data_IF_837976798237
#
_entry.id   IF_837976798237
#
_cell.length_a   1.000
_cell.length_b   1.000
_cell.length_c   1.000
_cell.angle_alpha   90.00
_cell.angle_beta   90.00
_cell.angle_gamma   90.00
#
_symmetry.space_group_name_H-M   'P 1'
#
loop_
_entity.id
_entity.type
_entity.pdbx_description
1 polymer ?
#
# COMPACT_ATOMS: atom_id res chain seq x y z
N UNK A 1 3.66 -5.90 -23.54
CA UNK A 1 4.94 -6.14 -22.33
C UNK A 1 5.85 -5.37 -21.83
N UNK A 2 5.96 -5.17 -20.60
CA UNK A 2 6.87 -4.65 -19.58
C UNK A 2 8.14 -4.70 -19.47
N UNK A 3 8.44 -3.08 -19.67
CA UNK A 3 9.82 -2.91 -20.26
C UNK A 3 10.47 -1.86 -18.63
N UNK A 4 11.72 -2.67 -18.31
CA UNK A 4 12.29 -1.85 -17.04
C UNK A 4 13.72 -2.32 -17.60
N UNK A 5 14.19 -0.89 -17.39
CA UNK A 5 15.77 -0.44 -17.29
C UNK A 5 16.39 -0.20 -16.39
N UNK A 6 18.11 -0.84 -16.66
CA UNK A 6 18.72 0.08 -15.59
C UNK A 6 19.19 1.74 -15.88
N UNK A 7 19.57 2.35 -14.06
CA UNK A 7 19.60 3.81 -14.39
C UNK A 7 20.28 4.12 -13.23
N UNK A 8 21.85 4.49 -13.42
CA UNK A 8 22.22 4.92 -12.62
C UNK A 8 22.17 6.30 -11.41
N UNK A 9 21.70 6.25 -10.46
CA UNK A 9 21.22 7.28 -9.54
C UNK A 9 22.78 7.35 -8.45
N UNK A 10 22.67 8.75 -7.89
CA UNK A 10 23.11 8.88 -6.60
C UNK A 10 22.35 9.41 -5.36
N UNK A 11 22.75 8.75 -4.23
CA UNK A 11 22.08 8.67 -3.19
C UNK A 11 22.13 10.22 -2.72
N UNK A 12 21.10 10.77 -2.73
CA UNK A 12 20.85 12.19 -2.12
C UNK A 12 21.65 12.45 -0.54
N UNK A 13 21.56 11.57 0.30
CA UNK A 13 22.18 11.08 1.68
C UNK A 13 23.56 11.31 1.79
N UNK A 14 23.63 10.06 1.43
CA UNK A 14 25.18 9.24 1.48
C UNK A 14 25.80 9.35 0.34
N UNK A 15 25.30 10.17 -0.91
CA UNK A 15 26.73 10.22 -2.11
C UNK A 15 27.17 8.81 -2.83
N UNK A 16 26.76 7.95 -2.87
CA UNK A 16 26.34 6.62 -3.02
C UNK A 16 26.02 6.56 -4.63
N UNK A 17 26.87 5.89 -5.44
CA UNK A 17 26.41 5.81 -6.43
C UNK A 17 25.69 4.39 -6.33
N UNK A 18 24.54 4.19 -7.58
CA UNK A 18 24.32 2.47 -7.51
C UNK A 18 23.40 2.51 -8.55
N UNK A 19 23.22 1.38 -9.14
CA UNK A 19 22.29 1.16 -10.14
C UNK A 19 20.72 0.32 -9.90
N UNK A 20 19.74 1.30 -10.15
CA UNK A 20 18.56 0.84 -10.13
C UNK A 20 17.80 0.50 -11.22
N UNK A 21 17.00 -0.10 -11.22
CA UNK A 21 15.64 -0.38 -12.23
C UNK A 21 14.72 0.51 -11.71
N UNK A 22 14.30 1.17 -13.15
CA UNK A 22 13.31 2.18 -13.29
C UNK A 22 12.11 1.32 -14.27
N UNK A 23 10.84 1.65 -14.20
CA UNK A 23 9.79 1.01 -15.06
C UNK A 23 9.27 2.10 -16.58
N UNK A 24 10.00 2.15 -17.83
CA UNK A 24 9.77 2.52 -18.91
C UNK A 24 8.11 2.49 -19.32
N UNK A 25 7.43 1.06 -19.31
CA UNK A 25 5.91 0.90 -19.25
C UNK A 25 5.53 -0.49 -19.35
N UNK A 26 4.34 -0.52 -18.64
CA UNK A 26 4.12 -1.73 -18.18
C UNK A 26 2.33 -1.89 -18.58
N UNK A 27 1.40 -2.33 -18.52
CA UNK A 27 -0.20 -2.68 -19.13
C UNK A 27 -0.94 -2.77 -17.44
N UNK A 28 -2.01 -2.44 -17.87
CA UNK A 28 -3.12 -2.58 -16.54
C UNK A 28 -4.15 -3.49 -17.21
N UNK A 29 -3.87 -4.78 -17.97
CA UNK A 29 -5.08 -5.42 -18.35
C UNK A 29 -5.50 -6.40 -17.07
N UNK A 30 -6.53 -6.56 -17.03
CA UNK A 30 -6.87 -7.52 -15.76
C UNK A 30 -7.94 -6.67 -15.44
N UNK A 31 -8.82 -7.30 -14.06
CA UNK A 31 -9.30 -7.25 -13.00
C UNK A 31 -8.20 -6.25 -11.78
N UNK A 32 -8.96 -4.94 -11.31
CA UNK A 32 -7.82 -4.92 -10.05
C UNK A 32 -8.80 -5.18 -8.69
N UNK A 33 -8.00 -5.62 -7.56
CA UNK A 33 -8.48 -5.67 -6.07
C UNK A 33 -9.33 -4.59 -5.59
N UNK A 34 -9.77 -5.29 -4.96
CA UNK A 34 -11.07 -3.54 -4.18
C UNK A 34 -10.59 -2.85 -3.35
N UNK A 35 -8.49 -2.99 -3.07
CA UNK A 35 -8.15 -2.16 -2.44
C UNK A 35 -7.28 -1.86 -3.44
N UNK A 36 -7.80 -1.92 -4.86
CA UNK A 36 -6.99 -0.86 -5.81
C UNK A 36 -5.54 -1.38 -6.48
N UNK A 37 -5.31 -2.63 -5.91
CA UNK A 37 -4.14 -2.81 -6.18
C UNK A 37 -4.05 -3.63 -7.91
N UNK A 38 -3.03 -3.67 -8.58
CA UNK A 38 -3.08 -3.31 -9.77
C UNK A 38 -3.24 -5.03 -10.23
N UNK A 39 -3.47 -5.09 -11.44
CA UNK A 39 -3.13 -6.21 -11.84
C UNK A 39 -1.85 -7.04 -12.09
N UNK A 40 -1.46 -8.92 -12.01
CA UNK A 40 -0.20 -9.49 -12.09
C UNK A 40 0.82 -8.46 -12.71
N UNK A 41 0.46 -8.26 -14.18
CA UNK A 41 1.24 -7.70 -14.95
C UNK A 41 2.32 -5.95 -14.57
N UNK A 42 1.29 -5.17 -13.81
CA UNK A 42 1.40 -3.97 -13.15
C UNK A 42 2.43 -4.44 -11.71
N UNK A 43 1.58 -5.01 -11.02
CA UNK A 43 1.72 -6.14 -9.66
C UNK A 43 3.14 -6.01 -9.51
N UNK A 44 3.78 -6.95 -10.35
CA UNK A 44 5.13 -8.00 -10.19
C UNK A 44 5.72 -7.19 -10.62
N UNK A 45 5.76 -5.31 -10.71
CA UNK A 45 6.59 -4.39 -10.90
C UNK A 45 6.62 -3.43 -9.82
N UNK A 46 6.35 -4.07 -8.48
CA UNK A 46 6.78 -2.98 -7.38
C UNK A 46 7.74 -2.91 -6.72
N UNK A 47 8.70 -4.09 -7.24
CA UNK A 47 9.92 -3.37 -6.92
C UNK A 47 10.61 -2.58 -7.91
N UNK A 48 10.35 -1.93 -8.53
CA UNK A 48 10.53 -0.68 -8.92
C UNK A 48 10.10 0.36 -8.78
N UNK A 49 8.70 0.72 -7.76
CA UNK A 49 7.82 1.71 -7.57
C UNK A 49 8.76 2.51 -6.36
N UNK A 50 9.65 1.80 -5.60
CA UNK A 50 10.07 2.45 -4.20
C UNK A 50 11.81 1.48 -4.77
N UNK A 51 12.74 2.86 -4.21
CA UNK A 51 14.09 2.06 -3.96
C UNK A 51 14.62 1.96 -3.02
N UNK A 52 15.72 1.31 -2.29
CA UNK A 52 16.77 1.13 -1.41
C UNK A 52 18.04 1.44 -1.75
N UNK A 53 19.02 2.64 -0.61
CA UNK A 53 20.35 2.90 -0.88
C UNK A 53 21.01 1.48 -0.27
N UNK A 54 21.53 1.11 -1.29
CA UNK A 54 22.73 -0.13 -0.43
C UNK A 54 23.91 0.16 0.24
N UNK A 55 23.64 1.19 0.69
CA UNK A 55 24.63 1.91 1.51
C UNK A 55 24.14 2.48 2.64
N UNK A 56 23.21 3.56 2.86
CA UNK A 56 22.78 3.54 3.95
C UNK A 56 21.40 3.55 3.90
N UNK A 57 20.60 2.69 3.54
CA UNK A 57 19.33 2.00 3.61
C UNK A 57 18.29 3.13 3.45
N UNK A 58 18.51 4.69 2.44
CA UNK A 58 17.74 5.56 2.78
C UNK A 58 16.54 5.12 1.45
N UNK A 59 15.49 5.20 1.75
CA UNK A 59 14.14 4.63 0.71
C UNK A 59 13.56 5.57 0.03
N UNK A 60 13.38 5.27 -1.29
CA UNK A 60 12.49 6.90 -1.95
C UNK A 60 12.11 6.40 -3.76
N UNK A 61 11.11 6.94 -4.31
CA UNK A 61 10.74 6.59 -5.11
C UNK A 61 11.94 7.20 -6.81
N UNK A 62 12.02 8.58 -6.29
CA UNK A 62 13.30 9.29 -6.89
C UNK A 62 14.08 9.60 -6.38
N UNK A 63 15.49 9.42 -6.32
CA UNK A 63 16.35 9.91 -5.65
C UNK A 63 17.00 11.17 -6.22
N UNK A 64 16.50 11.70 -7.02
CA UNK A 64 16.73 13.52 -7.50
C UNK A 64 15.94 14.22 -6.68
N UNK A 65 15.09 13.63 -6.18
CA UNK A 65 13.82 14.15 -5.14
C UNK A 65 15.33 14.96 -4.13
N UNK A 66 15.16 16.04 -3.30
CA UNK A 66 15.62 16.56 -2.08
C UNK A 66 15.14 15.58 -0.69
N UNK A 67 15.64 14.95 0.22
CA UNK A 67 15.41 14.19 1.25
C UNK A 67 14.67 15.25 2.01
N UNK A 68 13.65 14.52 2.81
CA UNK A 68 12.96 15.49 3.92
C UNK A 68 13.64 14.83 5.15
N UNK A 69 14.31 13.66 5.22
CA UNK A 69 15.19 13.12 6.58
C UNK A 69 16.41 13.58 6.57
N UNK A 70 17.32 13.23 7.64
CA UNK A 70 18.39 13.29 7.63
C UNK A 70 19.27 11.95 7.99
N UNK A 71 20.54 12.11 7.94
CA UNK A 71 21.38 10.46 8.10
C UNK A 71 20.85 10.14 9.40
N UNK A 72 20.76 10.84 10.43
CA UNK A 72 20.46 10.53 12.02
C UNK A 72 18.66 9.41 11.82
N UNK A 73 18.18 10.24 11.62
CA UNK A 73 16.67 9.30 11.15
C UNK A 73 17.24 8.06 10.41
N UNK A 74 17.95 7.69 9.63
CA UNK A 74 18.22 6.32 9.36
C UNK A 74 19.40 5.80 10.09
N UNK A 75 19.66 5.85 11.17
CA UNK A 75 20.17 5.42 12.39
C UNK A 75 19.46 5.17 13.56
N UNK A 76 17.96 5.71 13.56
CA UNK A 76 16.94 5.50 14.35
C UNK A 76 16.90 3.79 14.32
N UNK A 77 16.32 3.34 15.86
CA UNK A 77 16.20 1.82 15.80
C UNK A 77 14.68 1.83 15.04
N UNK A 78 13.44 2.11 15.35
CA UNK A 78 12.39 2.76 14.62
C UNK A 78 12.65 2.03 13.21
N UNK A 79 13.61 3.09 12.28
CA UNK A 79 14.22 2.95 11.16
C UNK A 79 14.59 1.69 10.52
N UNK A 80 15.43 1.04 11.34
CA UNK A 80 16.47 -0.38 11.27
C UNK A 80 15.59 -1.32 11.43
N UNK A 81 14.53 -1.36 12.44
CA UNK A 81 13.99 -2.45 12.93
C UNK A 81 12.34 -2.21 12.47
N UNK A 82 11.96 -1.21 11.73
CA UNK A 82 10.83 -1.16 11.04
C UNK A 82 9.67 -1.41 12.39
N UNK A 83 10.09 -0.95 13.33
CA UNK A 83 8.98 -0.29 14.70
C UNK A 83 8.67 -1.78 15.44
N UNK A 84 9.51 -3.17 14.80
CA UNK A 84 9.83 -4.62 14.92
C UNK A 84 8.95 -5.23 14.59
N UNK A 85 8.83 -4.78 13.15
CA UNK A 85 7.58 -5.66 12.43
C UNK A 85 8.97 -6.73 11.84
N UNK A 86 8.96 -7.85 11.98
CA UNK A 86 9.81 -9.12 11.19
C UNK A 86 8.76 -9.20 10.08
N UNK A 87 9.03 -8.49 8.65
CA UNK A 87 8.76 -8.48 7.54
C UNK A 87 9.27 -10.57 6.99
N UNK A 88 8.35 -11.02 6.28
CA UNK A 88 9.40 -12.33 5.58
C UNK A 88 9.54 -11.67 3.92
N UNK A 89 9.92 -10.49 3.91
CA UNK A 89 10.10 -9.87 2.52
C UNK A 89 11.20 -8.66 2.72
N UNK A 90 12.18 -8.21 1.78
CA UNK A 90 12.79 -7.16 1.99
C UNK A 90 11.78 -5.92 1.45
N UNK A 91 10.79 -6.50 0.14
CA UNK A 91 9.64 -5.16 -0.47
C UNK A 91 8.80 -4.60 0.97
N UNK A 92 8.32 -5.78 1.15
CA UNK A 92 7.57 -5.17 2.62
C UNK A 92 8.08 -4.10 3.36
N UNK A 93 9.48 -4.32 3.73
CA UNK A 93 10.32 -3.66 4.72
C UNK A 93 11.08 -2.23 4.35
N UNK A 94 10.59 -2.21 2.84
CA UNK A 94 11.38 -0.75 1.88
C UNK A 94 9.98 0.07 1.89
N UNK A 95 8.70 -0.75 1.66
CA UNK A 95 7.62 0.24 1.73
C UNK A 95 7.39 0.79 3.15
N UNK A 96 7.62 -0.15 4.14
CA UNK A 96 7.61 0.61 5.39
C UNK A 96 8.30 1.43 6.16
N UNK A 97 9.57 1.35 5.83
CA UNK A 97 10.44 2.61 5.78
C UNK A 97 10.31 3.56 4.90
N UNK A 98 9.64 3.63 3.88
CA UNK A 98 9.13 4.89 2.96
C UNK A 98 8.35 5.34 4.24
N UNK A 99 7.36 4.52 4.28
CA UNK A 99 5.96 5.18 5.47
C UNK A 99 6.48 6.02 6.95
N UNK A 100 7.73 5.58 7.04
CA UNK A 100 8.32 6.25 7.81
C UNK A 100 9.25 7.52 8.14
N UNK A 101 9.44 7.38 6.34
CA UNK A 101 9.99 8.61 5.69
C UNK A 101 8.96 9.75 5.63
N UNK A 102 7.87 9.41 5.02
CA UNK A 102 6.91 9.94 4.91
C UNK A 102 5.84 10.86 6.26
N UNK A 103 5.79 10.11 7.31
CA UNK A 103 5.09 10.70 8.48
C UNK A 103 4.63 11.55 8.33
N UNK A 104 5.40 12.78 7.66
CA UNK A 104 4.27 14.21 7.81
C UNK A 104 3.57 14.50 6.81
N UNK A 105 3.40 13.39 5.94
CA UNK A 105 2.46 13.54 4.76
C UNK A 105 1.55 12.55 4.52
N UNK A 106 0.52 12.96 5.13
CA UNK A 106 -0.86 11.71 5.61
C UNK A 106 -1.10 11.18 4.01
N UNK A 107 -0.98 11.65 3.01
CA UNK A 107 -1.24 10.53 1.78
C UNK A 107 0.03 9.99 1.35
N UNK A 108 1.33 10.40 1.25
CA UNK A 108 2.29 9.52 0.77
C UNK A 108 2.73 8.34 1.59
N UNK A 109 2.16 8.88 3.30
CA UNK A 109 2.79 7.74 4.24
C UNK A 109 1.42 6.62 4.21
N UNK A 110 0.09 6.58 3.68
CA UNK A 110 -1.47 5.88 3.45
C UNK A 110 -0.74 5.02 2.30
N UNK A 111 0.19 5.56 1.13
CA UNK A 111 -0.15 4.36 -0.22
C UNK A 111 1.18 3.98 0.15
N UNK A 112 2.46 4.34 1.24
CA UNK A 112 3.28 3.33 1.52
C UNK A 112 3.14 2.18 2.39
N UNK A 113 2.38 2.53 2.95
CA UNK A 113 1.52 1.45 4.29
C UNK A 113 0.70 0.49 3.39
N UNK A 114 -0.24 0.97 2.70
CA UNK A 114 -0.85 0.09 1.55
C UNK A 114 0.14 -1.02 0.55
N UNK A 115 1.08 -0.31 0.45
CA UNK A 115 2.03 -1.20 -0.70
C UNK A 115 2.34 -2.05 0.09
N UNK A 116 3.57 -1.81 1.29
CA UNK A 116 3.68 -2.23 2.24
C UNK A 116 2.85 -4.36 2.58
N UNK A 117 1.25 -3.57 3.06
CA UNK A 117 0.56 -4.66 3.09
C UNK A 117 0.32 -5.69 1.71
N UNK A 118 0.07 -4.99 0.64
CA UNK A 118 0.23 -6.06 -0.89
C UNK A 118 1.52 -6.34 -0.49
N UNK A 119 2.97 -6.16 -0.48
CA UNK A 119 3.91 -6.98 -0.30
C UNK A 119 4.13 -7.74 0.43
N UNK A 120 3.45 -7.93 1.89
CA UNK A 120 3.15 -8.83 2.47
C UNK A 120 2.14 -9.88 1.82
N UNK A 121 0.78 -9.46 0.98
CA UNK A 121 -0.07 -10.52 0.65
C UNK A 121 1.25 -11.47 -0.48
N UNK A 122 1.70 -11.31 -1.09
CA UNK A 122 2.47 -11.70 -2.01
C UNK A 122 3.42 -12.98 -1.50
N UNK A 123 4.05 -12.61 -0.47
CA UNK A 123 4.53 -13.46 0.54
C UNK A 123 3.66 -14.35 1.12
N UNK A 124 2.57 -13.90 1.50
CA UNK A 124 1.69 -14.56 2.21
C UNK A 124 2.18 -14.13 3.80
N UNK A 125 2.69 -12.81 4.05
CA UNK A 125 2.61 -12.58 5.22
C UNK A 125 1.90 -12.01 6.31
N UNK A 126 0.77 -12.69 6.33
CA UNK A 126 -0.78 -12.80 6.55
C UNK A 126 -0.68 -11.27 8.06
N UNK A 127 0.10 -12.05 9.14
CA UNK A 127 -0.15 -11.34 10.17
C UNK A 127 0.32 -9.71 10.38
N UNK A 128 1.54 -9.92 9.42
CA UNK A 128 2.02 -8.25 9.20
C UNK A 128 0.75 -7.68 8.16
N UNK A 129 0.45 -8.49 7.26
CA UNK A 129 -0.60 -7.46 6.33
C UNK A 129 -1.26 -6.62 7.57
N UNK A 130 -2.19 -7.84 7.89
CA UNK A 130 -3.54 -7.51 9.19
C UNK A 130 -2.97 -6.22 9.94
N UNK A 131 -1.75 -5.99 10.58
CA UNK A 131 -1.24 -4.83 11.33
C UNK A 131 -0.69 -3.72 10.49
N UNK A 132 -0.68 -4.03 8.95
CA UNK A 132 -0.36 -2.74 8.58
C UNK A 132 -1.57 -2.03 7.76
N UNK A 133 -1.99 -2.65 7.66
CA UNK A 133 -3.85 -2.43 7.26
C UNK A 133 -4.41 -1.63 8.08
N UNK A 134 -4.53 -2.37 9.50
CA UNK A 134 -4.54 -1.02 10.59
C UNK A 134 -4.20 0.04 10.77
N UNK A 135 -3.26 0.21 10.61
CA UNK A 135 -2.03 1.73 10.53
C UNK A 135 -3.19 2.26 9.39
N UNK A 136 -3.09 1.74 7.98
CA UNK A 136 -3.59 2.57 7.02
C UNK A 136 -4.83 2.90 6.97
N UNK A 137 -5.54 2.07 7.79
CA UNK A 137 -7.25 3.03 7.99
C UNK A 137 -6.58 3.94 9.02
N UNK A 138 -5.97 4.03 10.25
CA UNK A 138 -6.09 5.42 10.96
C UNK A 138 -5.88 6.56 9.75
N UNK A 139 -4.47 6.66 8.71
CA UNK A 139 -4.22 7.79 7.70
C UNK A 139 -5.41 7.63 6.78
N UNK A 140 -6.01 7.02 6.70
CA UNK A 140 -7.19 6.72 5.84
C UNK A 140 -8.64 7.19 6.10
N UNK A 141 -8.79 7.37 6.92
CA UNK A 141 -9.56 8.62 7.79
C UNK A 141 -9.69 9.61 7.92
N UNK A 142 -8.48 9.90 8.04
CA UNK A 142 -8.09 11.46 8.12
C UNK A 142 -8.19 12.29 6.59
N UNK A 143 -7.92 11.41 5.38
CA UNK A 143 -8.07 11.40 3.81
C UNK A 143 -9.49 11.63 3.99
N UNK A 144 -10.35 11.27 4.47
CA UNK A 144 -11.49 11.03 3.87
C UNK A 144 -11.88 12.03 4.51
N UNK A 145 -11.87 12.55 5.70
CA UNK A 145 -12.87 13.46 6.33
C UNK A 145 -11.94 15.03 6.03
N UNK A 146 -10.70 15.07 5.17
CA UNK A 146 -10.30 15.98 4.48
C UNK A 146 -10.72 16.05 2.47
N UNK A 147 -11.31 15.14 2.35
CA UNK A 147 -11.34 15.23 1.02
C UNK A 147 -12.47 13.86 0.73
N UNK A 148 -13.96 14.20 0.56
CA UNK A 148 -14.67 13.27 0.86
C UNK A 148 -14.81 12.23 -0.47
N UNK A 149 -13.54 11.49 -0.94
CA UNK A 149 -13.06 10.46 -1.85
C UNK A 149 -13.73 9.19 -2.24
N UNK A 150 -14.41 8.95 -3.07
CA UNK A 150 -15.29 7.44 -3.09
C UNK A 150 -14.63 6.60 -3.34
N UNK A 151 -13.53 6.76 -3.63
CA UNK A 151 -12.68 5.70 -3.94
C UNK A 151 -12.00 5.49 -2.71
N UNK A 152 -11.67 6.36 -1.98
CA UNK A 152 -10.89 6.00 -0.18
C UNK A 152 -12.03 5.44 0.51
N UNK A 153 -13.37 5.74 0.60
CA UNK A 153 -14.44 4.74 0.93
C UNK A 153 -14.20 3.81 0.92
N UNK A 154 -14.34 3.30 -0.43
CA UNK A 154 -14.62 1.80 -0.87
C UNK A 154 -12.61 1.04 -0.85
N UNK A 155 -11.59 1.53 -0.88
CA UNK A 155 -10.61 1.42 -0.48
C UNK A 155 -10.50 1.32 1.09
N UNK A 156 -11.01 1.52 2.29
CA UNK A 156 -11.29 1.54 3.49
C UNK A 156 -12.06 0.82 3.79
N UNK A 157 -12.94 0.29 3.04
CA UNK A 157 -13.89 -0.82 3.49
C UNK A 157 -12.76 -2.43 3.37
N UNK A 158 -12.36 -2.73 2.20
CA UNK A 158 -11.68 -3.96 1.77
C UNK A 158 -10.43 -3.67 3.06
N UNK A 159 -9.56 -2.76 3.75
CA UNK A 159 -8.47 -2.86 4.03
C UNK A 159 -9.24 -3.07 5.61
N UNK A 160 -10.24 -2.62 6.06
CA UNK A 160 -10.85 -3.17 7.30
C UNK A 160 -11.33 -4.32 7.43
N UNK A 161 -11.83 -5.19 6.12
CA UNK A 161 -12.54 -6.48 6.18
C UNK A 161 -11.08 -7.19 6.31
N UNK A 162 -9.69 -6.83 5.45
CA UNK A 162 -8.90 -7.75 5.10
C UNK A 162 -7.72 -7.64 6.66
N UNK A 163 -8.32 -6.15 7.25
CA UNK A 163 -7.21 -6.37 8.46
C UNK A 163 -8.44 -7.15 10.07
N UNK A 164 -9.00 -7.90 9.76
CA UNK A 164 -10.26 -8.64 10.41
C UNK A 164 -11.07 -7.62 11.26
N UNK A 165 -11.42 -6.28 11.22
CA UNK A 165 -12.30 -5.04 11.62
C UNK A 165 -13.58 -5.43 10.90
N UNK A 166 -13.99 -6.78 11.28
CA UNK A 166 -15.56 -7.11 10.43
C UNK A 166 -16.88 -6.25 10.42
N UNK A 167 -16.95 -6.29 12.56
CA UNK A 167 -18.22 -5.74 13.06
C UNK A 167 -17.94 -4.04 12.53
N UNK A 168 -17.01 -3.63 12.45
CA UNK A 168 -16.92 -1.90 12.25
C UNK A 168 -17.10 -1.89 10.58
N UNK A 169 -16.82 -2.74 9.74
CA UNK A 169 -16.94 -2.55 8.42
C UNK A 169 -18.48 -2.93 8.56
N UNK A 170 -19.21 -3.50 8.82
CA UNK A 170 -20.72 -3.63 8.90
C UNK A 170 -21.44 -2.56 9.45
N UNK A 171 -20.63 -2.11 10.62
CA UNK A 171 -21.64 -0.91 11.48
C UNK A 171 -21.74 0.18 10.40
N UNK A 172 -20.16 0.50 9.66
CA UNK A 172 -20.04 1.57 8.58
C UNK A 172 -20.54 2.10 7.69
N UNK A 173 -20.60 0.52 6.64
CA UNK A 173 -20.86 0.46 5.61
C UNK A 173 -22.47 0.06 5.27
N UNK A 174 -23.45 -1.02 6.19
CA UNK A 174 -24.33 -1.51 5.92
C UNK A 174 -25.66 -0.57 5.39
N UNK A 175 -25.19 1.08 5.87
CA UNK A 175 -26.22 2.00 5.60
C UNK A 175 -25.86 3.05 4.53
N UNK A 176 -24.93 2.37 3.54
CA UNK A 176 -23.96 3.68 3.21
C UNK A 176 -24.80 3.53 1.50
N UNK A 177 -24.90 4.67 1.17
CA UNK A 177 -25.40 4.69 -0.40
C UNK A 177 -24.81 5.86 -1.14
N UNK A 178 -24.51 5.42 -2.18
CA UNK A 178 -23.18 6.27 -3.48
C UNK A 178 -24.17 6.32 -4.50
N UNK A 179 -23.83 7.32 -4.87
CA UNK A 179 -24.80 8.14 -6.00
C UNK A 179 -24.75 6.96 -7.51
N UNK A 180 -24.09 6.10 -7.34
CA UNK A 180 -23.72 5.13 -8.01
C UNK A 180 -23.90 3.55 -7.73
N UNK A 181 -24.42 3.09 -8.48
CA UNK A 181 -24.85 1.47 -8.75
C UNK A 181 -24.01 0.38 -8.19
N UNK A 182 -22.63 0.58 -8.80
CA UNK A 182 -21.34 -0.35 -9.00
C UNK A 182 -21.27 0.01 -7.68
N UNK A 183 -20.79 1.01 -6.68
CA UNK A 183 -19.98 1.42 -5.89
C UNK A 183 -20.95 0.68 -4.80
N UNK A 184 -22.09 0.88 -4.98
CA UNK A 184 -23.09 0.20 -3.90
C UNK A 184 -23.10 -1.14 -4.04
N UNK A 185 -22.63 -1.90 -5.17
CA UNK A 185 -22.42 -2.97 -5.10
C UNK A 185 -21.19 -3.61 -4.54
N UNK A 186 -20.21 -2.37 -5.03
CA UNK A 186 -18.89 -2.77 -4.12
C UNK A 186 -19.25 -2.99 -2.19
N UNK A 187 -19.69 -1.68 -2.07
CA UNK A 187 -20.07 -2.05 -0.63
C UNK A 187 -21.04 -2.75 -0.13
N UNK A 188 -21.76 -3.74 -0.84
CA UNK A 188 -22.90 -4.28 -0.50
C UNK A 188 -21.61 -5.60 -0.19
N UNK A 189 -21.19 -6.20 -1.37
CA UNK A 189 -20.52 -7.27 -1.56
C UNK A 189 -19.51 -7.21 -0.08
N UNK A 190 -18.62 -6.07 0.15
CA UNK A 190 -17.59 -6.09 1.10
C UNK A 190 -18.43 -6.31 2.71
N UNK A 191 -19.67 -6.05 2.66
CA UNK A 191 -20.25 -6.20 4.14
C UNK A 191 -21.05 -7.65 4.00
N UNK A 192 -21.32 -8.16 2.72
CA UNK A 192 -21.44 -9.88 3.26
C UNK A 192 -20.39 -10.33 3.35
N UNK A 193 -19.13 -10.19 3.03
CA UNK A 193 -17.82 -10.77 3.48
C UNK A 193 -17.38 -10.91 4.47
N UNK A 194 -17.70 -9.10 5.46
CA UNK A 194 -17.54 -9.16 6.52
C UNK A 194 -18.36 -10.05 7.42
N UNK A 195 -19.64 -10.40 7.02
CA UNK A 195 -21.05 -10.63 8.31
C UNK A 195 -20.02 -12.61 8.33
N UNK A 196 -19.59 -13.08 7.10
CA UNK A 196 -19.57 -14.14 6.64
C UNK A 196 -18.01 -14.32 7.48
N UNK A 197 -16.86 -13.13 7.58
CA UNK A 197 -15.84 -13.41 8.81
C UNK A 197 -14.74 -13.63 7.58
N UNK A 198 -14.93 -13.84 6.22
CA UNK A 198 -14.47 -13.65 5.16
C UNK A 198 -12.94 -12.35 4.74
N UNK A 199 -11.34 -12.29 5.35
CA UNK A 199 -10.67 -11.70 4.95
C UNK A 199 -9.88 -12.17 3.62
N UNK A 200 -10.56 -12.42 2.59
CA UNK A 200 -9.73 -13.17 1.24
C UNK A 200 -10.04 -11.59 0.00
N UNK A 201 -9.31 -12.02 -0.31
CA UNK A 201 -8.35 -10.85 -1.43
C UNK A 201 -9.30 -11.05 -2.80
N UNK A 202 -10.38 -9.90 -2.97
CA UNK A 202 -11.46 -9.97 -4.33
C UNK A 202 -11.03 -9.08 -5.44
N UNK A 203 -11.26 -9.15 -6.07
CA UNK A 203 -11.67 -7.87 -7.39
C UNK A 203 -12.86 -7.65 -7.81
N UNK A 204 -12.97 -6.25 -8.30
CA UNK A 204 -13.77 -6.10 -9.42
C UNK A 204 -14.68 -6.55 -9.95
N UNK A 205 -14.35 -7.78 -10.50
CA UNK A 205 -14.55 -8.66 -11.80
C UNK A 205 -16.03 -9.95 -10.06
N UNK A 206 -15.48 -9.86 -9.21
CA UNK A 206 -15.99 -11.48 -8.12
C UNK A 206 -17.07 -10.30 -7.96
N UNK A 207 -17.44 -9.12 -7.07
CA UNK A 207 -18.37 -8.42 -7.67
C UNK A 207 -19.61 -8.51 -8.20
N UNK A 208 -19.09 -8.21 -9.55
CA UNK A 208 -19.84 -8.55 -11.10
C UNK A 208 -20.96 -10.08 -10.79
N UNK A 209 -20.26 -11.51 -10.49
CA UNK A 209 -20.41 -12.68 -10.39
C UNK A 209 -21.33 -12.76 -9.33
N UNK A 210 -21.51 -11.72 -8.04
CA UNK A 210 -22.05 -12.54 -6.87
C UNK A 210 -23.33 -12.20 -7.15
#
# INVERSE_FOLDING_TARGET
MTQIFPVKVKCPICENEMEIYNLMSTNRFGAQDLDLRPPEMMRSTMNTWTKECNNCGYVSHDFKEKPIIDREFLETESYKNCDGFDFENNLSRIFYRESLINNNDVDAQFYSLLHCAWACDDVNDVDNAIEIRKKAVELIDIMIDSDNNVNLKLTKADLMRRALMFEAVIEEYSNMDLNEEFLNEIIEFQVIKAKEKDAGCYTTEDVQKS
#
